data_IF_610937337088
#
_entry.id   IF_610937337088
#
_cell.length_a   1.000
_cell.length_b   1.000
_cell.length_c   1.000
_cell.angle_alpha   90.00
_cell.angle_beta   90.00
_cell.angle_gamma   90.00
#
_symmetry.space_group_name_H-M   'P 1'
#
loop_
_entity.id
_entity.type
_entity.pdbx_description
1 polymer ?
#
# COMPACT_ATOMS: atom_id res chain seq x y z
N UNK A 1 29.55 7.62 -7.53
CA UNK A 1 28.33 7.38 -6.43
C UNK A 1 29.57 7.04 -5.09
N UNK A 2 30.32 6.02 -5.35
CA UNK A 2 31.40 5.08 -4.32
C UNK A 2 31.64 5.82 -3.57
N UNK A 3 32.78 6.89 -3.97
CA UNK A 3 33.40 7.97 -3.52
C UNK A 3 32.85 9.14 -2.31
N UNK A 4 31.44 9.02 -2.88
CA UNK A 4 30.43 9.78 -2.06
C UNK A 4 29.77 9.36 -0.75
N UNK A 5 29.48 8.05 -1.13
CA UNK A 5 29.15 6.99 -0.14
C UNK A 5 30.36 6.63 1.02
N UNK A 6 31.46 6.78 0.67
CA UNK A 6 32.69 6.01 1.70
C UNK A 6 32.69 7.25 2.29
N UNK A 7 32.76 8.66 1.96
CA UNK A 7 32.70 9.93 2.18
C UNK A 7 31.73 10.08 3.39
N UNK A 8 30.86 9.86 3.14
CA UNK A 8 29.28 9.37 4.16
C UNK A 8 29.72 8.85 5.14
N UNK A 9 29.63 7.51 4.94
CA UNK A 9 30.34 6.63 5.79
C UNK A 9 31.60 7.08 6.75
N UNK A 10 32.75 7.73 6.49
CA UNK A 10 33.04 8.46 6.76
C UNK A 10 33.02 9.75 8.18
N UNK A 11 32.18 10.33 7.37
CA UNK A 11 31.56 11.51 8.04
C UNK A 11 30.80 10.83 9.39
N UNK A 12 30.04 9.44 8.87
CA UNK A 12 29.06 9.05 10.41
C UNK A 12 30.02 8.55 11.59
N UNK A 13 30.96 7.80 11.04
CA UNK A 13 32.18 7.39 11.87
C UNK A 13 32.94 8.43 12.82
N UNK A 14 33.09 9.88 12.32
CA UNK A 14 33.72 10.89 13.36
C UNK A 14 32.65 11.49 13.92
N UNK A 15 31.28 11.47 13.78
CA UNK A 15 30.26 12.07 14.73
C UNK A 15 30.17 11.24 15.49
N UNK A 16 29.59 9.95 15.27
CA UNK A 16 30.02 8.91 16.42
C UNK A 16 30.85 8.81 17.52
N UNK A 17 32.43 9.03 16.95
CA UNK A 17 33.25 9.11 17.96
C UNK A 17 33.21 10.30 18.65
N UNK A 18 33.33 11.60 17.95
CA UNK A 18 33.08 12.74 18.55
C UNK A 18 32.21 13.01 19.97
N UNK A 19 31.04 12.74 19.68
CA UNK A 19 30.03 12.32 20.50
C UNK A 19 30.22 10.99 21.52
N UNK A 20 31.35 10.37 21.95
CA UNK A 20 31.82 9.20 23.12
C UNK A 20 31.11 8.24 22.48
N UNK A 21 30.65 7.76 21.46
CA UNK A 21 29.82 6.32 20.88
C UNK A 21 30.34 5.92 19.75
N UNK A 22 31.47 5.27 19.86
CA UNK A 22 32.30 4.72 18.67
C UNK A 22 31.40 3.48 18.04
N UNK A 23 31.48 3.59 16.98
CA UNK A 23 31.12 2.77 15.68
C UNK A 23 31.44 2.42 14.44
N UNK A 24 31.39 1.48 13.99
CA UNK A 24 32.00 1.50 12.48
C UNK A 24 30.74 0.98 11.41
N UNK A 25 31.06 1.48 10.33
CA UNK A 25 30.26 1.08 9.10
C UNK A 25 30.17 0.59 8.64
N UNK A 26 29.72 -0.76 8.49
CA UNK A 26 29.98 -2.26 8.04
C UNK A 26 29.60 -2.44 6.43
N UNK A 27 28.78 -1.54 5.87
CA UNK A 27 28.20 -1.46 4.58
C UNK A 27 27.30 -0.53 4.78
N UNK A 28 25.99 -0.93 3.59
CA UNK A 28 25.25 0.13 3.12
C UNK A 28 24.17 -0.46 2.20
N UNK A 29 23.04 0.29 1.47
CA UNK A 29 22.23 -0.37 1.04
C UNK A 29 22.28 1.38 0.31
N UNK A 30 22.09 1.21 -1.21
CA UNK A 30 21.45 2.39 -1.71
C UNK A 30 19.69 2.05 -2.38
N UNK A 31 19.05 2.51 -1.93
CA UNK A 31 17.57 2.61 -2.25
C UNK A 31 17.05 3.64 -3.32
N UNK A 32 16.58 3.15 -4.01
CA UNK A 32 15.56 4.49 -4.74
C UNK A 32 15.33 5.85 -4.36
N UNK A 33 15.00 5.71 -3.12
CA UNK A 33 14.79 6.81 -1.89
C UNK A 33 15.59 7.12 -1.07
N UNK A 34 16.65 6.28 -0.33
CA UNK A 34 17.55 6.62 0.69
C UNK A 34 18.81 5.71 0.64
N UNK A 35 20.28 6.46 1.50
CA UNK A 35 21.11 5.96 1.52
C UNK A 35 21.09 4.97 3.19
N UNK A 36 20.86 3.83 3.24
CA UNK A 36 21.22 3.13 4.07
C UNK A 36 22.46 2.78 5.07
N UNK A 37 23.52 2.90 5.88
CA UNK A 37 24.46 2.95 6.34
C UNK A 37 24.10 1.73 7.63
N UNK A 38 24.87 0.73 7.20
CA UNK A 38 24.51 -0.08 8.54
C UNK A 38 25.72 0.02 9.59
N UNK A 39 25.39 0.59 10.39
CA UNK A 39 26.44 1.12 11.60
C UNK A 39 26.43 -0.27 12.26
N UNK A 40 27.83 -0.51 13.10
CA UNK A 40 28.24 -1.63 14.06
C UNK A 40 28.38 -0.95 14.99
N UNK A 41 27.81 -0.90 16.26
CA UNK A 41 28.05 -0.03 17.31
C UNK A 41 29.54 -1.09 17.94
N UNK A 42 30.25 -0.20 18.57
CA UNK A 42 30.94 -1.32 19.67
C UNK A 42 30.38 -1.42 20.94
N UNK A 43 31.19 -2.69 21.52
CA UNK A 43 30.92 -3.10 22.58
C UNK A 43 30.68 -1.83 24.08
N UNK A 44 29.71 -2.19 24.29
CA UNK A 44 29.60 -0.72 25.39
C UNK A 44 28.65 0.46 24.95
N UNK A 45 28.43 0.60 23.71
CA UNK A 45 27.99 1.63 22.98
C UNK A 45 26.46 1.64 23.07
N UNK A 46 25.93 2.90 23.16
CA UNK A 46 24.72 2.72 24.18
C UNK A 46 23.86 3.35 22.68
N UNK A 47 23.03 2.01 22.01
CA UNK A 47 22.31 2.06 20.85
C UNK A 47 21.09 3.85 20.96
N UNK A 48 20.45 4.08 22.30
CA UNK A 48 19.25 4.80 22.60
C UNK A 48 20.67 6.59 22.39
N UNK A 49 21.65 6.38 22.54
CA UNK A 49 22.21 7.64 22.00
C UNK A 49 22.83 8.00 21.17
N UNK A 50 23.15 6.72 20.35
CA UNK A 50 22.85 7.04 18.52
C UNK A 50 22.14 7.58 17.92
N UNK A 51 20.69 6.95 18.55
CA UNK A 51 19.23 7.42 17.83
C UNK A 51 18.88 9.10 18.40
N UNK A 52 19.84 9.30 19.68
CA UNK A 52 19.63 10.93 20.12
C UNK A 52 20.84 11.52 18.69
N UNK A 53 21.37 10.86 17.93
CA UNK A 53 22.50 11.78 17.42
C UNK A 53 21.63 12.14 15.96
N UNK A 54 20.49 11.82 15.64
CA UNK A 54 19.72 12.04 14.25
C UNK A 54 20.31 13.30 13.65
N UNK A 55 19.71 14.12 14.25
CA UNK A 55 19.92 15.92 13.83
C UNK A 55 21.74 16.25 13.29
N UNK A 56 22.31 15.68 14.05
CA UNK A 56 23.79 16.24 14.31
C UNK A 56 24.67 15.08 13.01
N UNK A 57 23.83 14.05 12.59
CA UNK A 57 24.14 13.38 11.44
C UNK A 57 23.43 13.66 10.29
N UNK A 58 22.25 14.40 10.44
CA UNK A 58 21.42 15.15 9.33
C UNK A 58 22.69 15.97 8.70
N UNK A 59 22.93 16.91 9.54
CA UNK A 59 23.59 17.88 9.53
C UNK A 59 25.14 17.60 8.92
N UNK A 60 25.74 17.27 9.58
CA UNK A 60 26.68 16.27 9.11
C UNK A 60 27.14 15.32 8.10
N UNK A 61 25.45 14.79 7.52
CA UNK A 61 25.54 14.49 5.64
C UNK A 61 24.97 15.75 4.78
N UNK A 62 24.94 16.77 5.56
CA UNK A 62 23.78 17.65 4.50
C UNK A 62 22.80 16.81 3.65
N UNK A 63 22.23 16.35 4.73
CA UNK A 63 20.89 15.91 4.36
C UNK A 63 19.73 16.48 5.08
N UNK A 64 18.33 16.80 4.60
CA UNK A 64 17.31 17.44 5.25
C UNK A 64 16.86 16.85 6.93
N UNK A 65 17.14 15.32 6.87
CA UNK A 65 16.89 14.54 8.01
C UNK A 65 17.63 13.68 7.95
N UNK A 66 17.77 12.95 9.03
CA UNK A 66 18.36 11.49 9.16
C UNK A 66 17.84 10.62 9.94
N UNK A 67 17.30 9.59 10.13
CA UNK A 67 16.78 8.25 10.37
C UNK A 67 17.26 6.97 11.09
N UNK A 68 17.65 7.24 12.69
CA UNK A 68 18.18 6.17 12.95
C UNK A 68 17.34 4.90 13.69
N UNK A 69 17.43 3.83 13.37
CA UNK A 69 16.81 2.49 13.56
C UNK A 69 17.57 1.67 13.94
N UNK A 70 17.20 0.60 14.95
CA UNK A 70 18.19 -0.57 15.60
C UNK A 70 17.72 -1.86 14.47
N UNK A 71 18.58 -2.62 13.79
CA UNK A 71 18.47 -3.87 12.70
C UNK A 71 18.92 -5.03 13.47
N UNK A 72 18.60 -5.99 14.60
CA UNK A 72 19.67 -6.93 15.11
C UNK A 72 20.43 -6.61 15.75
N UNK A 73 21.67 -6.39 15.86
CA UNK A 73 23.07 -5.85 16.65
C UNK A 73 23.40 -5.08 15.73
N UNK A 74 22.89 -4.47 14.76
CA UNK A 74 23.51 -3.16 13.92
C UNK A 74 22.50 -1.90 14.28
N UNK A 75 23.08 -0.98 13.92
CA UNK A 75 22.04 0.44 13.68
C UNK A 75 21.88 0.17 12.58
N UNK A 76 20.79 0.68 11.65
CA UNK A 76 20.84 1.30 10.54
C UNK A 76 20.63 3.03 10.49
N UNK A 77 22.09 3.57 9.83
CA UNK A 77 21.75 5.22 9.84
C UNK A 77 21.10 5.52 8.32
N UNK A 78 19.84 6.28 7.71
CA UNK A 78 19.14 6.27 6.77
C UNK A 78 18.93 8.15 6.25
N UNK A 79 19.96 8.07 5.50
CA UNK A 79 19.93 9.43 5.38
C UNK A 79 18.75 9.74 3.19
N UNK A 80 18.07 10.83 3.31
CA UNK A 80 17.21 11.10 2.13
C UNK A 80 18.62 10.74 1.12
N UNK A 81 18.20 10.34 -0.13
CA UNK A 81 19.25 10.42 -1.93
C UNK A 81 18.64 11.97 -2.13
N UNK A 82 20.24 12.69 -2.63
CA UNK A 82 20.19 13.70 -3.45
C UNK A 82 19.48 13.55 -4.65
N UNK A 83 19.32 12.42 -5.10
CA UNK A 83 18.78 12.17 -6.61
C UNK A 83 17.59 11.18 -6.39
N UNK A 84 16.35 11.23 -5.76
CA UNK A 84 15.57 10.37 -5.50
C UNK A 84 15.12 9.80 -7.06
N UNK A 85 15.22 8.60 -6.83
CA UNK A 85 14.49 7.81 -8.76
C UNK A 85 13.23 7.01 -8.24
N UNK A 86 12.33 7.47 -9.16
CA UNK A 86 10.73 6.82 -8.93
C UNK A 86 10.97 5.21 -9.34
N UNK A 87 10.02 4.44 -8.37
CA UNK A 87 9.81 3.05 -8.55
C UNK A 87 8.89 3.26 -9.28
N UNK A 88 9.56 2.55 -10.70
CA UNK A 88 8.53 2.05 -11.69
C UNK A 88 7.88 1.24 -11.99
N UNK A 89 6.55 0.76 -12.14
CA UNK A 89 5.68 -0.44 -12.01
C UNK A 89 6.46 -1.95 -13.23
N UNK A 90 6.90 -1.60 -14.14
CA UNK A 90 7.54 -2.54 -15.11
C UNK A 90 8.82 -3.10 -14.85
N UNK A 91 9.59 -2.23 -14.79
CA UNK A 91 11.01 -2.76 -14.00
C UNK A 91 10.53 -3.98 -12.40
N UNK A 92 9.83 -3.25 -11.80
CA UNK A 92 9.71 -3.98 -10.33
C UNK A 92 8.70 -5.59 -10.99
N UNK A 93 7.69 -5.66 -11.90
CA UNK A 93 7.27 -6.61 -12.53
C UNK A 93 7.88 -7.44 -12.94
N UNK A 94 8.96 -7.35 -13.86
CA UNK A 94 10.40 -7.60 -14.33
C UNK A 94 11.17 -8.37 -13.24
N UNK A 95 11.34 -7.65 -12.15
CA UNK A 95 12.33 -8.27 -10.99
C UNK A 95 11.58 -9.18 -10.44
N UNK A 96 10.08 -9.40 -10.23
CA UNK A 96 9.86 -10.04 -9.88
C UNK A 96 9.42 -11.80 -10.50
N UNK A 97 9.57 -11.51 -12.00
CA UNK A 97 9.66 -12.81 -12.80
C UNK A 97 11.03 -13.37 -13.29
N UNK A 98 12.01 -12.50 -12.80
CA UNK A 98 13.26 -12.68 -12.97
C UNK A 98 14.53 -12.57 -11.75
N UNK A 99 14.27 -12.17 -10.71
CA UNK A 99 15.03 -12.11 -9.98
C UNK A 99 14.82 -13.62 -8.86
N UNK A 100 13.87 -14.73 -9.77
CA UNK A 100 14.02 -15.49 -8.85
C UNK A 100 14.38 -17.06 -9.96
N UNK A 101 15.22 -16.51 -10.78
CA UNK A 101 15.85 -17.35 -11.84
C UNK A 101 17.03 -18.07 -11.25
N UNK A 102 17.38 -18.36 -10.24
CA UNK A 102 18.12 -19.88 -9.74
C UNK A 102 17.78 -20.58 -9.89
N UNK A 103 15.94 -20.98 -10.30
CA UNK A 103 15.29 -22.54 -9.91
C UNK A 103 14.91 -22.25 -11.42
N UNK A 104 14.62 -23.69 -12.03
CA UNK A 104 13.88 -23.99 -12.60
C UNK A 104 12.56 -23.75 -13.45
N UNK A 105 11.82 -23.13 -12.32
CA UNK A 105 10.45 -22.82 -12.40
C UNK A 105 10.33 -21.26 -12.61
N UNK A 106 9.38 -20.71 -13.26
CA UNK A 106 8.82 -19.18 -13.42
C UNK A 106 8.29 -19.02 -12.24
N UNK A 107 8.65 -18.08 -11.35
CA UNK A 107 7.64 -17.30 -10.16
C UNK A 107 6.44 -17.05 -10.89
N UNK A 108 5.01 -17.63 -10.56
CA UNK A 108 3.78 -16.84 -10.89
C UNK A 108 3.48 -15.89 -9.72
N UNK A 109 3.11 -14.61 -9.95
CA UNK A 109 2.22 -13.89 -9.46
C UNK A 109 1.01 -14.27 -8.93
N UNK A 110 0.51 -15.01 -7.14
CA UNK A 110 -0.42 -15.46 -7.06
C UNK A 110 -1.59 -14.51 -7.98
N UNK A 111 -2.87 -15.08 -8.32
CA UNK A 111 -3.99 -14.66 -8.71
C UNK A 111 -4.15 -13.48 -7.96
N UNK A 112 -4.70 -12.43 -8.25
CA UNK A 112 -5.62 -11.39 -7.89
C UNK A 112 -4.37 -10.62 -6.28
N UNK A 113 -3.35 -10.71 -7.25
CA UNK A 113 -2.41 -9.93 -6.38
C UNK A 113 -1.69 -8.94 -6.99
N UNK A 114 -1.99 -7.49 -5.84
CA UNK A 114 -1.68 -5.99 -6.75
C UNK A 114 -0.09 -5.85 -6.18
N UNK A 115 0.97 -5.17 -7.34
CA UNK A 115 2.17 -4.49 -6.56
C UNK A 115 1.62 -3.16 -6.07
N UNK A 116 2.78 -2.76 -4.82
CA UNK A 116 2.54 -2.35 -4.07
C UNK A 116 3.78 -0.98 -4.24
N UNK A 117 4.72 -1.66 -4.49
CA UNK A 117 6.25 -0.96 -4.50
C UNK A 117 7.60 -1.83 -3.90
N UNK A 118 8.43 -0.63 -3.30
CA UNK A 118 9.61 -1.71 -2.57
C UNK A 118 9.59 -1.75 -1.34
N UNK A 119 9.54 -2.55 -0.26
CA UNK A 119 10.36 -2.59 0.97
C UNK A 119 11.06 -1.23 1.32
N UNK A 120 11.78 -0.78 2.54
CA UNK A 120 12.63 -0.15 3.24
C UNK A 120 13.67 -0.87 2.56
N UNK A 121 14.17 -2.26 2.26
CA UNK A 121 15.43 -2.95 1.74
C UNK A 121 14.95 -3.42 0.64
N UNK A 122 14.55 -2.86 -0.23
CA UNK A 122 14.60 -2.85 -1.44
C UNK A 122 13.29 -4.24 -2.11
N UNK A 123 12.90 -5.11 -0.97
CA UNK A 123 12.10 -6.40 -1.88
C UNK A 123 10.58 -5.83 -1.92
N UNK A 124 10.28 -6.73 -3.64
CA UNK A 124 9.28 -6.08 -3.80
C UNK A 124 8.00 -6.14 -2.81
N UNK A 125 7.24 -5.33 -2.80
CA UNK A 125 5.74 -5.72 -2.09
C UNK A 125 4.83 -5.82 -2.90
N UNK A 126 4.60 -6.85 -2.57
CA UNK A 126 2.97 -7.49 -3.11
C UNK A 126 1.54 -7.42 -2.16
N UNK A 127 0.19 -7.30 -2.74
CA UNK A 127 -0.71 -7.33 -1.51
C UNK A 127 -1.53 -8.37 -2.69
N UNK A 128 -1.70 -9.46 -1.69
CA UNK A 128 -2.78 -10.52 -2.23
C UNK A 128 -4.20 -10.23 -1.61
N UNK A 129 -5.40 -9.95 -2.53
CA UNK A 129 -6.21 -9.52 -2.10
C UNK A 129 -7.32 -10.35 -1.43
N UNK A 130 -7.72 -11.63 -2.24
CA UNK A 130 -7.89 -12.60 -1.68
C UNK A 130 -7.31 -13.60 -0.49
N UNK A 131 -6.64 -12.94 0.47
CA UNK A 131 -5.71 -13.41 1.41
C UNK A 131 -6.70 -12.79 2.69
N UNK A 132 -6.80 -13.82 3.70
CA UNK A 132 -7.91 -13.47 4.56
C UNK A 132 -7.43 -12.29 5.80
N UNK A 133 -6.49 -11.79 5.53
CA UNK A 133 -5.63 -10.47 6.27
C UNK A 133 -5.55 -9.20 5.52
N UNK A 134 -6.36 -9.67 4.57
CA UNK A 134 -6.21 -8.33 3.45
C UNK A 134 -7.47 -7.91 3.04
N UNK A 135 -8.19 -8.72 2.02
CA UNK A 135 -9.74 -8.49 1.68
C UNK A 135 -10.11 -7.57 1.41
N UNK A 136 -10.01 -6.13 2.16
CA UNK A 136 -9.85 -4.71 1.95
C UNK A 136 -9.28 -3.98 1.96
N UNK A 137 -8.80 -3.01 1.56
CA UNK A 137 -7.54 -1.96 2.25
C UNK A 137 -8.07 -0.99 1.66
N UNK A 138 -7.87 0.58 2.97
CA UNK A 138 -8.21 1.17 3.19
C UNK A 138 -6.60 2.09 2.77
N UNK A 139 -6.95 3.15 1.84
CA UNK A 139 -5.89 3.89 1.75
C UNK A 139 -5.68 5.35 1.52
N UNK A 140 -4.88 5.88 3.03
CA UNK A 140 -5.38 7.12 3.39
C UNK A 140 -3.55 8.15 2.71
N UNK A 141 -3.97 9.71 2.99
CA UNK A 141 -2.65 10.41 2.22
C UNK A 141 -3.13 11.45 1.81
N UNK A 142 -2.64 12.31 2.54
CA UNK A 142 -3.20 14.29 1.82
C UNK A 142 -2.80 14.11 0.67
N UNK A 143 -2.83 15.37 -0.33
CA UNK A 143 -2.31 15.55 -1.57
C UNK A 143 -0.95 15.51 -2.21
N UNK A 144 -0.44 15.12 -3.14
CA UNK A 144 1.40 14.75 -3.31
C UNK A 144 1.54 13.65 -2.47
N UNK A 145 0.83 12.94 -1.54
CA UNK A 145 1.15 11.51 -0.99
C UNK A 145 1.94 10.51 -1.92
N UNK A 146 0.89 10.26 -2.59
CA UNK A 146 1.11 9.29 -3.86
C UNK A 146 -0.07 8.26 -4.15
N UNK A 147 -1.19 8.40 -3.13
CA UNK A 147 -2.56 8.01 -3.21
C UNK A 147 -3.15 7.49 -4.58
N UNK A 148 -2.91 8.79 -5.49
CA UNK A 148 -3.49 8.06 -6.75
C UNK A 148 -2.53 7.05 -7.89
N UNK A 149 -1.15 7.49 -7.83
CA UNK A 149 -0.04 6.65 -7.98
C UNK A 149 -0.33 5.31 -7.66
N UNK A 150 -0.50 5.23 -6.36
CA UNK A 150 -0.58 3.88 -5.75
C UNK A 150 -1.88 2.91 -6.12
N UNK A 151 -2.88 3.52 -6.34
CA UNK A 151 -4.27 3.08 -6.57
C UNK A 151 -4.07 2.87 -8.37
N UNK A 152 -3.37 3.48 -8.97
CA UNK A 152 -3.30 3.13 -10.28
C UNK A 152 -2.09 2.24 -10.53
N UNK A 153 -1.35 1.66 -9.83
CA UNK A 153 -0.27 0.93 -9.95
C UNK A 153 -0.39 -0.05 -9.45
N UNK A 154 -1.72 -0.18 -8.46
CA UNK A 154 -2.47 -1.80 -8.06
C UNK A 154 -3.47 -1.93 -9.21
N UNK A 155 -4.33 -0.89 -10.00
CA UNK A 155 -5.49 -1.37 -11.25
C UNK A 155 -4.33 -1.91 -11.91
N UNK A 156 -3.62 -1.40 -12.59
CA UNK A 156 -2.35 -1.71 -13.71
C UNK A 156 -1.61 -2.95 -13.28
N UNK A 157 -1.56 -3.13 -12.44
CA UNK A 157 -0.59 -4.53 -11.89
C UNK A 157 -1.72 -5.37 -11.77
N UNK A 158 -2.90 -5.45 -11.78
CA UNK A 158 -4.16 -6.64 -11.54
C UNK A 158 -4.18 -6.73 -12.93
N UNK A 159 -4.30 -5.61 -13.57
CA UNK A 159 -4.76 -6.04 -15.09
C UNK A 159 -4.44 -6.37 -16.10
N UNK A 160 -2.51 -6.43 -15.94
CA UNK A 160 -1.53 -7.09 -16.41
C UNK A 160 -1.20 -8.63 -16.12
N UNK A 161 -1.35 -8.90 -14.92
CA UNK A 161 -1.24 -10.24 -13.96
C UNK A 161 -2.74 -10.97 -14.32
N UNK A 162 -3.50 -10.51 -14.72
CA UNK A 162 -4.89 -11.51 -14.51
C UNK A 162 -5.76 -11.30 -16.12
N UNK A 163 -6.60 -12.26 -16.42
CA UNK A 163 -7.62 -12.26 -17.34
C UNK A 163 -8.45 -11.43 -17.29
N UNK A 164 -8.80 -10.77 -18.11
CA UNK A 164 -10.46 -9.76 -17.81
C UNK A 164 -11.23 -11.06 -17.85
N UNK A 165 -12.38 -10.55 -16.74
CA UNK A 165 -13.56 -11.84 -16.59
C UNK A 165 -14.32 -11.40 -18.05
N UNK A 166 -14.67 -12.56 -18.75
CA UNK A 166 -15.67 -13.05 -19.96
C UNK A 166 -16.73 -12.14 -19.63
N UNK A 167 -17.67 -12.05 -18.48
CA UNK A 167 -18.79 -11.93 -18.53
C UNK A 167 -18.74 -10.81 -16.77
N UNK A 168 -18.11 -9.66 -17.26
CA UNK A 168 -18.05 -8.35 -16.31
C UNK A 168 -19.25 -8.41 -15.32
N UNK A 169 -20.33 -8.78 -15.90
CA UNK A 169 -21.62 -8.22 -15.33
C UNK A 169 -21.61 -9.87 -14.25
N UNK A 170 -20.94 -10.73 -14.07
CA UNK A 170 -21.41 -11.91 -13.54
C UNK A 170 -22.92 -12.68 -12.95
N UNK A 171 -23.27 -12.83 -14.65
CA UNK A 171 -24.81 -13.26 -14.64
C UNK A 171 -24.07 -14.92 -15.21
N UNK A 172 -23.11 -15.07 -15.71
CA UNK A 172 -22.31 -16.49 -16.85
C UNK A 172 -21.79 -17.37 -15.48
N UNK A 173 -22.17 -19.10 -15.79
CA UNK A 173 -22.40 -19.40 -14.28
C UNK A 173 -20.77 -19.70 -14.11
N UNK A 174 -20.03 -19.94 -14.73
CA UNK A 174 -18.58 -20.76 -14.70
C UNK A 174 -17.41 -19.86 -15.29
N UNK A 175 -16.91 -18.67 -15.07
CA UNK A 175 -16.00 -18.44 -15.60
C UNK A 175 -14.51 -17.79 -14.38
N UNK A 176 -13.23 -17.91 -14.84
CA UNK A 176 -12.63 -17.08 -14.09
C UNK A 176 -12.09 -16.08 -14.25
N UNK A 177 -11.54 -15.21 -13.66
CA UNK A 177 -10.97 -13.53 -14.24
C UNK A 177 -11.06 -12.42 -13.10
N UNK A 178 -10.64 -11.36 -13.34
CA UNK A 178 -10.63 -10.52 -12.51
C UNK A 178 -11.94 -8.92 -13.60
N UNK A 179 -13.25 -8.39 -12.81
CA UNK A 179 -13.59 -7.50 -13.57
C UNK A 179 -13.68 -6.56 -12.20
N UNK A 180 -13.07 -5.10 -12.35
CA UNK A 180 -13.37 -4.21 -11.71
C UNK A 180 -14.14 -2.95 -12.25
N UNK A 181 -14.24 -2.16 -11.00
CA UNK A 181 -15.27 -1.41 -10.77
C UNK A 181 -14.52 0.14 -10.52
N UNK A 182 -14.65 1.48 -10.80
CA UNK A 182 -13.53 2.26 -10.53
C UNK A 182 -14.67 3.04 -10.10
N UNK A 183 -14.70 3.97 -9.22
CA UNK A 183 -15.31 4.96 -8.72
C UNK A 183 -14.78 6.06 -8.72
N UNK A 184 -14.36 7.12 -9.45
CA UNK A 184 -13.85 8.66 -9.32
C UNK A 184 -14.65 9.72 -9.59
N UNK A 185 -15.15 10.04 -8.29
CA UNK A 185 -16.22 11.03 -8.16
C UNK A 185 -15.22 12.29 -8.69
N UNK A 186 -13.94 12.75 -8.41
CA UNK A 186 -13.43 13.81 -9.09
C UNK A 186 -12.65 14.03 -10.39
N UNK A 187 -12.73 12.75 -11.42
CA UNK A 187 -12.72 12.40 -12.50
C UNK A 187 -11.04 13.00 -12.79
N UNK A 188 -10.17 12.32 -12.07
CA UNK A 188 -9.03 12.84 -12.27
C UNK A 188 -8.07 11.21 -12.21
N UNK A 189 -8.25 10.25 -11.50
CA UNK A 189 -7.54 8.92 -11.02
C UNK A 189 -7.90 8.19 -11.96
N UNK A 190 -8.87 7.75 -12.28
CA UNK A 190 -9.55 6.59 -13.07
C UNK A 190 -9.78 6.52 -14.61
N UNK A 191 -9.85 7.71 -14.85
CA UNK A 191 -10.22 8.48 -16.46
C UNK A 191 -9.19 7.36 -17.60
N UNK A 192 -8.27 7.36 -17.03
CA UNK A 192 -6.97 6.26 -18.32
C UNK A 192 -7.16 4.89 -18.62
N UNK A 193 -8.56 3.94 -17.39
CA UNK A 193 -8.27 3.29 -17.60
C UNK A 193 -9.74 2.92 -18.43
N UNK A 194 -10.28 3.92 -19.14
CA UNK A 194 -11.93 3.90 -19.59
C UNK A 194 -12.17 2.33 -20.89
N UNK A 195 -11.12 2.21 -21.44
CA UNK A 195 -10.87 0.99 -22.03
C UNK A 195 -10.29 -0.18 -22.00
N UNK A 196 -10.11 -0.20 -20.45
CA UNK A 196 -9.50 -1.71 -19.90
C UNK A 196 -10.54 -2.74 -20.20
N UNK A 197 -10.43 -3.52 -20.59
CA UNK A 197 -11.22 -4.99 -21.13
C UNK A 197 -11.77 -5.43 -19.65
N UNK A 198 -11.37 -4.89 -18.98
CA UNK A 198 -11.12 -5.57 -17.01
C UNK A 198 -12.55 -5.03 -16.40
N UNK A 199 -12.66 -3.49 -16.82
CA UNK A 199 -13.98 -2.99 -16.77
C UNK A 199 -15.13 -3.72 -16.40
N UNK A 200 -16.01 -3.72 -15.04
CA UNK A 200 -17.76 -4.21 -15.88
C UNK A 200 -18.18 -3.41 -16.15
N UNK A 201 -18.08 -1.78 -15.86
CA UNK A 201 -18.26 -0.73 -16.11
C UNK A 201 -17.83 0.32 -16.80
N UNK A 202 -18.20 1.64 -17.64
CA UNK A 202 -17.54 2.59 -17.69
C UNK A 202 -17.33 2.84 -16.32
N UNK A 203 -15.76 4.21 -15.53
CA UNK A 203 -15.36 4.44 -14.44
C UNK A 203 -16.71 5.52 -14.10
N UNK A 204 -17.27 5.29 -13.02
CA UNK A 204 -18.19 5.83 -12.25
C UNK A 204 -17.79 7.15 -11.70
N UNK A 205 -17.94 8.41 -12.11
CA UNK A 205 -17.84 9.85 -11.57
C UNK A 205 -19.70 10.14 -10.62
N UNK A 206 -21.00 9.75 -11.11
CA UNK A 206 -21.72 10.19 -10.08
C UNK A 206 -22.25 9.29 -9.02
N UNK A 207 -22.89 10.30 -7.78
CA UNK A 207 -23.32 9.32 -6.62
C UNK A 207 -24.12 8.09 -6.66
N UNK A 208 -25.21 8.74 -7.59
CA UNK A 208 -26.31 7.45 -8.09
C UNK A 208 -26.08 6.13 -8.42
N UNK A 209 -25.06 6.86 -9.69
CA UNK A 209 -24.46 5.46 -10.50
C UNK A 209 -23.58 4.23 -9.69
N UNK A 210 -22.68 5.02 -8.44
CA UNK A 210 -21.77 4.36 -7.12
C UNK A 210 -22.70 3.76 -6.57
N UNK A 211 -23.52 4.37 -6.03
CA UNK A 211 -25.13 3.68 -5.04
C UNK A 211 -25.52 2.42 -5.72
N UNK A 212 -25.97 2.69 -7.17
CA UNK A 212 -26.18 1.41 -7.89
C UNK A 212 -25.16 0.34 -7.59
N UNK A 213 -24.60 0.51 -8.19
CA UNK A 213 -23.24 -0.48 -8.65
C UNK A 213 -22.77 -1.22 -7.13
N UNK A 214 -22.93 -0.37 -5.72
CA UNK A 214 -22.49 -1.10 -5.12
C UNK A 214 -23.97 -2.05 -4.17
N UNK A 215 -25.11 -1.20 -4.49
CA UNK A 215 -26.12 -2.11 -4.22
C UNK A 215 -26.24 -3.70 -5.48
N UNK A 216 -25.73 -3.77 -6.49
CA UNK A 216 -25.55 -4.53 -7.45
C UNK A 216 -24.77 -5.83 -6.75
N UNK A 217 -23.46 -4.91 -6.41
CA UNK A 217 -22.52 -5.81 -5.29
C UNK A 217 -23.03 -6.79 -4.78
N UNK A 218 -23.70 -5.96 -3.83
CA UNK A 218 -24.26 -6.33 -2.53
C UNK A 218 -25.34 -7.68 -3.17
N UNK A 219 -25.88 -7.77 -4.10
CA UNK A 219 -26.86 -8.79 -4.75
C UNK A 219 -26.14 -9.84 -4.86
N UNK A 220 -24.75 -9.34 -6.01
CA UNK A 220 -24.01 -10.25 -6.45
C UNK A 220 -23.16 -11.32 -5.18
N UNK A 221 -23.09 -10.69 -3.68
CA UNK A 221 -22.09 -11.36 -3.11
C UNK A 221 -23.26 -12.16 -2.08
N UNK A 222 -24.67 -12.04 -2.54
CA UNK A 222 -25.58 -12.44 -1.32
C UNK A 222 -26.08 -14.07 -2.60
N UNK A 223 -26.29 -13.66 -3.62
CA UNK A 223 -26.20 -14.92 -4.61
C UNK A 223 -24.97 -15.66 -4.67
N UNK A 224 -23.97 -15.20 -4.48
CA UNK A 224 -22.75 -15.84 -4.43
C UNK A 224 -22.95 -16.94 -3.23
N UNK A 225 -22.97 -16.38 -1.95
CA UNK A 225 -23.36 -17.10 -0.53
C UNK A 225 -23.96 -17.65 -0.90
N UNK A 226 -25.10 -17.77 -1.14
CA UNK A 226 -26.22 -18.98 -1.80
C UNK A 226 -25.49 -20.17 -2.35
N UNK A 227 -24.78 -20.00 -3.25
CA UNK A 227 -24.04 -21.45 -3.76
C UNK A 227 -23.19 -21.82 -2.91
N UNK A 228 -22.64 -21.14 -2.08
CA UNK A 228 -21.38 -22.38 -1.47
C UNK A 228 -22.20 -23.57 -0.31
N UNK A 229 -23.59 -22.66 -0.36
CA UNK A 229 -24.28 -23.56 0.80
C UNK A 229 -24.87 -25.00 -0.02
N UNK A 230 -24.79 -25.18 -0.74
CA UNK A 230 -25.42 -25.86 -1.92
C UNK A 230 -24.82 -27.47 -1.60
N UNK A 231 -25.74 -28.59 -0.94
CA UNK A 231 -24.48 -29.79 -0.63
C UNK A 231 -24.45 -30.88 -1.68
N UNK A 232 -23.79 -29.83 -3.14
CA UNK A 232 -23.23 -30.83 -3.96
C UNK A 232 -21.65 -30.79 -3.65
N UNK A 233 -20.72 -30.00 -2.77
CA UNK A 233 -19.77 -29.90 -3.13
C UNK A 233 -18.92 -29.05 -4.28
N UNK A 234 -19.57 -28.71 -5.01
CA UNK A 234 -19.12 -28.27 -6.62
C UNK A 234 -18.77 -26.57 -5.87
N UNK A 235 -17.09 -26.40 -5.70
CA UNK A 235 -16.38 -24.97 -5.56
C UNK A 235 -17.10 -24.54 -6.98
N UNK A 236 -18.27 -23.43 -6.83
CA UNK A 236 -18.12 -22.53 -7.95
C UNK A 236 -16.98 -21.48 -8.33
N UNK A 237 -16.38 -21.44 -9.44
CA UNK A 237 -15.32 -20.70 -9.69
C UNK A 237 -16.03 -19.33 -10.33
N UNK A 238 -16.17 -18.24 -9.31
CA UNK A 238 -16.75 -16.94 -9.90
C UNK A 238 -15.18 -15.60 -10.10
N UNK A 239 -15.88 -14.93 -11.29
CA UNK A 239 -14.82 -13.75 -11.42
C UNK A 239 -14.24 -13.07 -10.47
N UNK A 240 -13.39 -12.60 -9.85
CA UNK A 240 -13.24 -11.51 -8.47
C UNK A 240 -13.49 -9.87 -8.75
N UNK A 241 -14.21 -10.02 -8.45
CA UNK A 241 -14.66 -8.52 -8.83
C UNK A 241 -13.67 -7.26 -7.47
N UNK A 242 -13.14 -6.32 -8.03
CA UNK A 242 -12.22 -5.32 -7.64
C UNK A 242 -12.53 -3.90 -7.61
N UNK A 243 -13.25 -3.46 -6.18
CA UNK A 243 -13.85 -1.89 -6.38
C UNK A 243 -12.80 -1.20 -6.29
N UNK A 244 -12.51 -0.11 -6.87
CA UNK A 244 -11.66 0.81 -6.54
C UNK A 244 -11.98 2.56 -6.36
N UNK A 245 -12.14 2.89 -5.23
CA UNK A 245 -12.66 4.31 -5.00
C UNK A 245 -11.61 5.25 -4.70
N UNK A 246 -11.48 6.61 -5.13
CA UNK A 246 -10.31 7.07 -5.25
C UNK A 246 -10.72 8.24 -3.85
N UNK A 247 -11.98 8.46 -3.89
CA UNK A 247 -12.34 9.33 -2.65
C UNK A 247 -13.81 9.00 -2.08
N UNK A 248 -13.26 8.14 -1.13
CA UNK A 248 -14.38 7.53 -0.33
C UNK A 248 -15.15 9.00 0.79
N UNK A 249 -14.56 9.44 1.13
CA UNK A 249 -14.61 10.64 2.11
C UNK A 249 -16.08 11.15 1.21
N UNK A 250 -15.67 12.17 0.12
CA UNK A 250 -16.84 12.23 -0.98
C UNK A 250 -17.90 12.05 -1.36
N UNK A 251 -17.80 10.60 -1.60
CA UNK A 251 -19.19 8.95 -1.58
C UNK A 251 -19.29 9.18 -0.95
N UNK A 252 -19.14 8.59 0.60
CA UNK A 252 -19.90 8.73 2.02
C UNK A 252 -20.68 10.29 2.43
N UNK A 253 -20.21 11.56 2.03
CA UNK A 253 -20.87 12.57 2.27
C UNK A 253 -22.29 13.34 1.14
N UNK A 254 -22.01 12.43 0.35
CA UNK A 254 -22.62 12.50 -0.80
C UNK A 254 -23.80 11.67 -0.79
N UNK A 255 -23.76 10.16 -1.10
CA UNK A 255 -24.87 9.26 -0.95
C UNK A 255 -25.21 8.53 0.19
N UNK A 256 -24.55 9.68 1.88
CA UNK A 256 -25.50 9.19 3.00
C UNK A 256 -25.36 7.72 3.39
N UNK A 257 -26.40 7.31 4.25
CA UNK A 257 -26.52 5.87 4.90
C UNK A 257 -26.70 4.76 3.46
N UNK A 258 -27.24 4.93 2.52
CA UNK A 258 -27.81 3.67 1.21
C UNK A 258 -25.82 3.39 1.06
N UNK A 259 -25.14 4.49 0.79
CA UNK A 259 -23.64 3.79 0.45
C UNK A 259 -23.10 2.84 1.49
N UNK A 260 -23.10 3.85 2.75
CA UNK A 260 -22.35 3.66 4.05
C UNK A 260 -23.09 2.10 4.32
N UNK A 261 -24.15 1.66 4.22
CA UNK A 261 -24.55 0.05 4.39
C UNK A 261 -24.00 -0.23 3.74
N UNK A 262 -24.26 -0.68 2.08
CA UNK A 262 -23.94 -1.19 1.14
C UNK A 262 -22.23 -1.97 1.26
N UNK A 263 -21.43 -0.45 1.63
CA UNK A 263 -20.26 -0.76 1.56
C UNK A 263 -20.00 -2.17 3.31
N UNK A 264 -20.64 -1.28 4.33
CA UNK A 264 -20.43 -2.32 5.82
C UNK A 264 -20.40 -4.07 4.94
N UNK A 265 -21.93 -3.86 4.37
CA UNK A 265 -22.18 -5.60 3.81
C UNK A 265 -20.88 -5.96 3.25
N UNK A 266 -20.37 -5.10 2.14
CA UNK A 266 -19.44 -5.86 1.49
C UNK A 266 -18.01 -6.23 2.20
N UNK A 267 -17.74 -5.45 2.63
CA UNK A 267 -16.39 -4.89 3.76
C UNK A 267 -16.45 -6.80 4.64
N UNK A 268 -17.70 -7.18 5.01
CA UNK A 268 -18.12 -7.65 6.18
C UNK A 268 -17.99 -8.97 5.38
N UNK A 269 -18.25 -9.25 4.22
CA UNK A 269 -18.83 -10.39 3.49
C UNK A 269 -18.38 -10.85 2.44
N UNK A 270 -17.94 -9.44 1.65
CA UNK A 270 -17.17 -9.63 0.39
C UNK A 270 -15.82 -10.76 -0.04
N UNK A 271 -15.11 -10.84 0.86
CA UNK A 271 -14.00 -11.82 0.68
C UNK A 271 -14.54 -12.86 0.22
N UNK A 272 -15.34 -13.86 0.95
CA UNK A 272 -15.69 -15.33 0.79
C UNK A 272 -16.85 -15.10 -0.71
N UNK A 273 -17.17 -14.08 -1.18
CA UNK A 273 -18.00 -14.04 -2.78
C UNK A 273 -17.24 -13.52 -3.83
N UNK A 274 -15.76 -13.32 -3.26
CA UNK A 274 -14.68 -12.77 -4.48
C UNK A 274 -14.89 -11.20 -4.31
N UNK A 275 -15.02 -10.76 -3.86
CA UNK A 275 -15.40 -9.06 -4.44
C UNK A 275 -14.50 -8.44 -3.01
N UNK A 276 -13.39 -7.81 -3.35
CA UNK A 276 -12.25 -6.36 -2.79
C UNK A 276 -13.17 -5.38 -2.96
N UNK A 277 -12.46 -4.47 -1.72
CA UNK A 277 -12.67 -3.20 -1.94
C UNK A 277 -11.70 -2.77 -1.72
N UNK A 278 -11.04 -2.13 -2.28
CA UNK A 278 -9.74 -0.51 -2.16
C UNK A 278 -9.91 0.98 -2.57
N UNK A 279 -10.36 1.45 -1.38
CA UNK A 279 -10.86 2.39 -1.07
C UNK A 279 -10.20 3.68 -0.56
N UNK A 280 -9.71 4.81 -0.76
CA UNK A 280 -8.97 5.67 -0.87
C UNK A 280 -9.97 6.68 -0.41
N UNK A 281 -9.10 7.69 0.93
CA UNK A 281 -9.07 9.32 1.32
C UNK A 281 -8.06 10.08 1.45
N UNK A 282 -8.39 11.57 1.05
CA UNK A 282 -7.68 12.34 1.34
C UNK A 282 -7.56 13.56 2.55
N UNK A 283 -8.84 12.60 3.18
CA UNK A 283 -9.65 12.97 4.06
C UNK A 283 -9.68 12.35 5.35
N UNK A 284 -7.92 11.97 6.27
CA UNK A 284 -8.07 11.11 7.07
C UNK A 284 -8.63 11.23 9.05
N UNK A 285 -9.76 11.60 8.70
CA UNK A 285 -10.83 12.58 9.94
C UNK A 285 -11.03 11.23 10.49
N UNK A 286 -11.47 11.47 11.74
CA UNK A 286 -12.34 10.56 12.13
C UNK A 286 -13.82 10.52 12.00
N UNK A 287 -14.35 11.80 11.54
CA UNK A 287 -15.74 11.78 10.96
C UNK A 287 -16.37 10.64 9.79
N UNK A 288 -14.95 10.72 9.00
CA UNK A 288 -15.43 10.05 7.82
C UNK A 288 -15.08 8.38 8.19
N UNK A 289 -13.50 8.34 8.97
CA UNK A 289 -12.77 7.13 9.08
C UNK A 289 -13.10 5.92 10.14
N UNK A 290 -13.91 6.79 11.01
CA UNK A 290 -15.03 6.14 12.44
C UNK A 290 -15.70 5.09 11.98
N UNK A 291 -16.65 5.50 10.92
CA UNK A 291 -17.95 4.72 10.28
C UNK A 291 -17.03 3.21 9.55
N UNK A 292 -15.89 4.10 9.01
CA UNK A 292 -14.92 2.89 7.96
C UNK A 292 -14.32 1.92 8.69
N UNK A 293 -13.87 2.22 9.72
CA UNK A 293 -13.06 1.74 10.77
C UNK A 293 -13.48 0.74 11.51
N UNK A 294 -15.37 0.56 11.48
CA UNK A 294 -15.69 -0.33 11.84
C UNK A 294 -16.00 -1.10 10.25
N UNK A 295 -16.27 -0.82 9.23
CA UNK A 295 -16.00 -1.53 7.81
C UNK A 295 -15.32 -2.35 7.58
N UNK A 296 -14.87 -2.86 8.86
CA UNK A 296 -13.65 -4.35 8.22
C UNK A 296 -12.53 -3.71 6.93
N UNK A 297 -11.78 -3.26 7.21
CA UNK A 297 -9.95 -2.99 6.50
C UNK A 297 -9.06 -3.10 7.35
N UNK A 298 -8.27 -4.68 7.15
CA UNK A 298 -7.51 -4.88 8.10
C UNK A 298 -6.10 -4.58 7.45
N UNK A 299 -6.12 -4.18 6.29
CA UNK A 299 -5.16 -3.32 5.66
C UNK A 299 -5.25 -1.82 5.36
N UNK A 300 -4.38 -1.14 5.92
CA UNK A 300 -4.21 0.72 6.16
C UNK A 300 -3.26 0.66 4.68
N UNK A 301 -3.05 1.34 4.33
CA UNK A 301 -2.06 2.33 3.64
C UNK A 301 -2.03 3.77 3.80
N UNK A 302 -1.15 4.34 4.44
CA UNK A 302 -1.12 5.65 4.88
C UNK A 302 -0.03 5.94 4.49
N UNK A 303 -0.09 7.29 3.53
CA UNK A 303 0.96 8.25 2.65
C UNK A 303 1.22 9.23 3.71
N UNK A 304 1.60 10.09 3.13
CA UNK A 304 2.60 11.64 4.14
C UNK A 304 0.40 12.19 4.54
N UNK A 305 0.75 12.42 5.74
CA UNK A 305 -0.27 13.28 6.47
C UNK A 305 0.37 14.84 7.14
N UNK A 306 -0.97 15.47 7.86
CA UNK A 306 -0.57 16.38 8.31
C UNK A 306 -0.40 16.61 9.22
N UNK A 307 -1.15 16.20 10.47
CA UNK A 307 -0.39 16.09 11.45
C UNK A 307 -0.37 14.84 12.64
N UNK A 308 0.39 14.35 13.56
CA UNK A 308 0.44 13.30 14.27
C UNK A 308 -0.92 12.68 14.67
N UNK A 309 -2.05 13.27 14.63
CA UNK A 309 -3.55 13.19 14.84
C UNK A 309 -3.77 12.41 13.55
N UNK A 310 -3.95 12.77 12.77
CA UNK A 310 -4.18 12.51 11.37
C UNK A 310 -3.56 10.71 10.87
N UNK A 311 -2.20 11.35 11.31
CA UNK A 311 -1.63 9.74 11.36
C UNK A 311 -2.23 8.34 12.24
N UNK A 312 -2.53 9.12 13.63
CA UNK A 312 -3.17 7.83 14.33
C UNK A 312 -4.24 7.17 13.82
N UNK A 313 -5.29 8.76 13.03
CA UNK A 313 -6.86 8.33 12.53
C UNK A 313 -6.15 7.23 11.70
N UNK A 314 -5.83 7.64 10.52
CA UNK A 314 -5.25 6.60 9.18
C UNK A 314 -4.49 5.46 9.47
N UNK A 315 -4.04 5.55 10.84
CA UNK A 315 -3.34 4.00 10.41
C UNK A 315 -3.85 3.04 12.03
N UNK A 316 -4.62 3.85 13.01
CA UNK A 316 -5.32 3.14 13.86
C UNK A 316 -4.05 3.19 14.97
N UNK A 317 -3.09 3.83 15.22
CA UNK A 317 -1.85 3.35 15.64
C UNK A 317 -1.04 4.92 16.08
N UNK A 318 -1.13 4.96 17.65
CA UNK A 318 -0.06 6.76 17.74
C UNK A 318 1.65 6.20 17.49
N UNK A 319 2.14 6.77 17.37
CA UNK A 319 3.71 7.11 17.02
C UNK A 319 4.28 6.92 15.78
N UNK A 320 3.38 6.22 14.65
CA UNK A 320 3.81 5.86 13.33
C UNK A 320 4.48 7.14 12.86
N UNK A 321 4.58 8.09 12.85
CA UNK A 321 5.47 9.01 12.16
C UNK A 321 4.82 8.87 10.58
N UNK A 322 3.79 8.85 10.26
CA UNK A 322 2.68 9.47 9.01
C UNK A 322 3.00 10.50 8.64
N UNK A 323 3.23 11.38 9.47
CA UNK A 323 2.75 13.09 9.18
C UNK A 323 4.80 13.14 8.78
N UNK A 324 5.67 12.74 9.21
CA UNK A 324 6.82 12.71 8.48
C UNK A 324 7.41 12.21 7.49
N UNK A 325 6.70 11.17 6.57
CA UNK A 325 6.77 10.31 5.24
C UNK A 325 6.98 11.92 4.56
N UNK A 326 8.19 11.49 3.58
CA UNK A 326 8.46 12.26 2.41
C UNK A 326 7.29 12.42 1.34
N UNK A 327 6.23 11.77 1.39
CA UNK A 327 4.99 12.15 0.43
C UNK A 327 5.72 10.96 -1.10
N UNK A 328 5.08 11.81 -1.87
CA UNK A 328 5.53 10.78 -3.28
C UNK A 328 5.70 9.62 -3.51
N UNK A 329 5.31 8.40 -2.86
CA UNK A 329 4.89 7.29 -2.69
C UNK A 329 5.80 6.54 -1.78
N UNK A 330 5.69 7.49 -0.80
CA UNK A 330 6.56 7.25 0.84
C UNK A 330 5.33 6.65 1.58
N UNK A 331 4.68 5.42 2.05
CA UNK A 331 3.77 4.84 2.29
C UNK A 331 3.92 4.28 3.73
N UNK A 332 3.26 4.03 4.88
CA UNK A 332 3.25 2.83 5.94
C UNK A 332 2.30 1.75 5.58
N UNK A 333 2.42 0.69 5.54
CA UNK A 333 1.52 -0.09 5.73
C UNK A 333 1.59 -1.01 7.28
N UNK A 334 -0.47 -0.75 7.09
CA UNK A 334 -0.52 -1.42 8.59
C UNK A 334 -1.44 -2.61 8.03
N UNK A 335 -1.00 -4.01 8.96
CA UNK A 335 -1.39 -5.26 8.72
C UNK A 335 -1.30 -6.01 9.94
N UNK A 336 -2.05 -6.84 9.83
CA UNK A 336 -1.94 -7.77 11.49
C UNK A 336 -1.50 -7.64 12.35
N UNK A 337 -1.99 -5.94 13.09
CA UNK A 337 -1.05 -5.12 13.94
C UNK A 337 0.34 -4.76 14.13
N UNK A 338 0.50 -4.54 12.93
CA UNK A 338 1.94 -4.12 12.12
C UNK A 338 2.32 -3.14 11.65
N UNK A 339 3.31 -2.54 11.64
CA UNK A 339 3.87 -1.54 10.80
C UNK A 339 4.55 -2.03 9.75
N UNK A 340 4.98 -1.64 8.89
CA UNK A 340 5.65 -1.93 7.64
C UNK A 340 5.84 -0.68 7.13
N UNK A 341 7.00 0.21 6.56
CA UNK A 341 7.32 1.37 5.42
C UNK A 341 7.81 0.62 4.03
#
# INVERSE_FOLDING_TARGET
MRKQLEFQADRIETVLRVHKVPARVSGGMVTPRWVRFQVLPALGAKISRIKGLSEELAAALNAPSCRVSRQGATVSVEVPRRDPQPVRLLPLLRQLTENLSGTAVPVVIPPITAALGLAEDGTPLLIRLPSPDVAHILVAGTTGSGKTALLQTMIVSLAMTNAPSPDPSGRAREHDGLALVLIDPKGRAFRPFNTLPHLARPVIWRVEEAEEALRSLVRLMERRGGMERSPVGVQYLHPHVVVFIDELADLLMTGGQAIQQALTRLTHRGRVAGIHIVAATQKPTSAVLGPLVKANFPVRLVGRVTSADDARTATGWSGTGAERLMGQGDFLAVAEGRVLR
#
